data_IF_624027968978
#
_entry.id   IF_624027968978
#
_cell.length_a   1.000
_cell.length_b   1.000
_cell.length_c   1.000
_cell.angle_alpha   90.00
_cell.angle_beta   90.00
_cell.angle_gamma   90.00
#
_symmetry.space_group_name_H-M   'P 1'
#
loop_
_entity.id
_entity.type
_entity.pdbx_description
1 polymer ?
#
# COMPACT_ATOMS: atom_id res chain seq x y z
N UNK A 1 34.24 -28.01 -10.52
CA UNK A 1 32.57 -27.23 -11.11
C UNK A 1 32.17 -26.84 -9.50
N UNK A 2 32.17 -25.41 -9.10
CA UNK A 2 32.05 -25.27 -7.84
C UNK A 2 30.76 -24.42 -7.82
N UNK A 3 30.25 -24.76 -6.42
CA UNK A 3 28.63 -24.11 -6.32
C UNK A 3 28.65 -22.99 -4.92
N UNK A 4 27.97 -22.11 -5.44
CA UNK A 4 27.55 -20.70 -4.60
C UNK A 4 28.10 -20.65 -2.91
N UNK A 5 28.81 -19.86 -2.69
CA UNK A 5 28.47 -18.61 -1.96
C UNK A 5 28.96 -17.14 -2.18
N UNK A 6 27.85 -16.71 -2.55
CA UNK A 6 26.38 -15.91 -1.44
C UNK A 6 27.52 -15.65 -0.44
N UNK A 7 27.84 -14.40 -0.22
CA UNK A 7 28.12 -13.22 0.90
C UNK A 7 27.10 -12.68 0.63
N UNK A 8 26.45 -12.94 1.95
CA UNK A 8 25.34 -11.78 2.73
C UNK A 8 26.02 -11.77 4.08
N UNK A 9 26.15 -10.18 3.86
CA UNK A 9 26.77 -9.64 5.03
C UNK A 9 25.95 -9.82 6.59
N UNK A 10 26.58 -9.94 7.58
CA UNK A 10 25.90 -10.69 8.97
C UNK A 10 25.38 -9.42 10.07
N UNK A 11 24.87 -10.27 10.72
CA UNK A 11 24.69 -9.41 12.16
C UNK A 11 23.51 -8.25 12.18
N UNK A 12 22.48 -8.57 12.96
CA UNK A 12 22.17 -8.16 14.47
C UNK A 12 21.15 -8.80 15.08
N UNK A 13 21.40 -9.14 16.37
CA UNK A 13 21.26 -10.48 17.28
C UNK A 13 20.86 -10.13 18.87
N UNK A 14 20.37 -10.36 19.60
CA UNK A 14 18.97 -11.42 19.51
C UNK A 14 18.05 -11.09 20.46
N UNK A 15 16.59 -11.33 20.52
CA UNK A 15 15.90 -11.68 21.47
C UNK A 15 14.84 -12.64 21.47
N UNK A 16 14.66 -13.60 22.19
CA UNK A 16 14.00 -14.68 22.48
C UNK A 16 12.77 -14.97 22.44
N UNK A 17 11.31 -14.65 21.86
CA UNK A 17 10.03 -14.78 21.73
C UNK A 17 9.56 -15.06 21.14
N UNK A 18 8.87 -16.38 21.76
CA UNK A 18 7.96 -17.41 20.80
C UNK A 18 6.60 -17.30 20.02
N UNK A 19 6.71 -15.89 19.76
CA UNK A 19 5.17 -15.33 18.80
C UNK A 19 5.69 -14.72 17.69
N UNK A 20 7.20 -14.68 17.32
CA UNK A 20 7.45 -14.50 15.91
C UNK A 20 7.69 -14.89 14.72
N UNK A 21 7.27 -16.10 15.02
CA UNK A 21 6.42 -17.15 13.54
C UNK A 21 4.93 -16.84 12.95
N UNK A 22 4.93 -15.86 12.73
CA UNK A 22 3.71 -14.94 11.95
C UNK A 22 5.03 -14.04 11.17
N UNK A 23 5.91 -14.68 10.58
CA UNK A 23 6.58 -14.30 9.25
C UNK A 23 5.61 -13.47 8.21
N UNK A 24 6.10 -12.12 8.17
CA UNK A 24 4.59 -11.04 7.79
C UNK A 24 4.84 -11.72 6.12
N UNK A 25 3.37 -12.21 5.81
CA UNK A 25 3.19 -12.02 4.48
C UNK A 25 2.87 -10.70 3.23
N UNK A 26 3.51 -10.78 2.39
CA UNK A 26 3.60 -9.57 1.52
C UNK A 26 2.02 -8.70 1.94
N UNK A 27 0.98 -9.92 1.65
CA UNK A 27 -0.06 -9.14 1.94
C UNK A 27 -0.38 -8.33 3.23
N UNK A 28 0.06 -8.44 3.94
CA UNK A 28 0.28 -8.23 5.57
C UNK A 28 1.10 -6.65 5.95
N UNK A 29 2.24 -6.72 5.01
CA UNK A 29 2.98 -5.41 4.94
C UNK A 29 1.96 -4.17 4.16
N UNK A 30 1.14 -5.28 2.83
CA UNK A 30 0.54 -3.99 1.74
C UNK A 30 -0.64 -3.41 2.88
N UNK A 31 -1.39 -4.33 3.23
CA UNK A 31 -2.67 -3.98 4.39
C UNK A 31 -1.93 -2.96 5.13
N UNK A 32 -1.02 -3.32 6.36
CA UNK A 32 -0.83 -2.03 7.11
C UNK A 32 -0.40 -0.48 6.09
N UNK A 33 0.71 -0.74 4.91
CA UNK A 33 0.63 0.30 4.37
C UNK A 33 -0.57 1.22 3.94
N UNK A 34 -1.50 0.30 3.49
CA UNK A 34 -3.05 0.72 3.49
C UNK A 34 -3.38 1.38 4.63
N UNK A 35 -3.49 0.68 5.96
CA UNK A 35 -4.44 0.99 7.12
C UNK A 35 -3.18 2.75 7.49
N UNK A 36 -1.97 2.75 7.78
CA UNK A 36 -1.15 3.42 7.56
C UNK A 36 -1.35 5.26 6.67
N UNK A 37 -1.45 5.14 5.56
CA UNK A 37 -1.44 5.84 4.81
C UNK A 37 -3.15 6.33 4.39
N UNK A 38 -4.05 5.74 4.79
CA UNK A 38 -5.43 5.92 5.34
C UNK A 38 -5.80 6.75 6.14
N UNK A 39 -5.35 6.38 7.22
CA UNK A 39 -5.37 7.35 8.70
C UNK A 39 -4.87 8.49 7.90
N UNK A 40 -3.57 8.54 7.50
CA UNK A 40 -2.91 10.04 6.97
C UNK A 40 -3.44 10.63 6.14
N UNK A 41 -4.50 10.19 5.12
CA UNK A 41 -5.31 11.55 4.41
C UNK A 41 -6.30 11.36 5.59
N UNK A 42 -7.28 10.79 6.34
CA UNK A 42 -8.30 11.25 7.01
C UNK A 42 -7.61 12.00 8.21
N UNK A 43 -6.40 12.30 8.52
CA UNK A 43 -6.00 13.17 9.69
C UNK A 43 -5.83 14.85 8.68
N UNK A 44 -5.64 14.52 7.76
CA UNK A 44 -5.09 15.36 7.04
C UNK A 44 -6.34 16.14 5.95
N UNK A 45 -8.00 15.84 5.81
CA UNK A 45 -9.12 16.38 5.50
C UNK A 45 -9.22 18.05 5.69
N UNK A 46 -9.24 18.05 7.28
CA UNK A 46 -9.70 20.00 7.83
C UNK A 46 -8.66 20.60 6.71
N UNK A 47 -9.72 21.93 6.53
CA UNK A 47 -9.06 22.40 5.96
C UNK A 47 -8.17 23.75 6.69
N UNK A 48 -6.47 23.37 7.04
CA UNK A 48 -6.30 24.36 7.51
C UNK A 48 -4.06 24.56 7.05
N UNK A 49 -3.33 26.05 7.46
CA UNK A 49 -2.33 25.97 6.45
C UNK A 49 -1.73 24.87 6.92
N UNK A 50 -1.31 24.49 8.34
CA UNK A 50 -0.54 23.21 9.05
C UNK A 50 -1.21 22.19 8.30
N UNK A 51 -2.33 21.79 8.22
CA UNK A 51 -3.01 20.77 7.25
C UNK A 51 -2.50 21.16 5.56
N UNK A 52 -2.46 21.33 5.56
CA UNK A 52 -2.10 21.61 3.88
C UNK A 52 -0.76 20.86 3.09
N UNK A 53 0.53 20.99 4.06
CA UNK A 53 1.49 20.20 3.85
C UNK A 53 1.15 18.70 4.28
N UNK A 54 0.59 19.05 4.94
CA UNK A 54 0.14 17.38 6.00
C UNK A 54 -0.53 16.30 4.78
N UNK A 55 -1.58 17.21 4.23
CA UNK A 55 -2.56 17.13 2.94
C UNK A 55 -1.66 16.04 1.52
N UNK A 56 -0.82 17.18 1.48
CA UNK A 56 0.30 17.08 0.58
C UNK A 56 0.97 15.68 0.57
N UNK A 57 1.35 15.46 1.96
CA UNK A 57 2.18 14.52 2.06
C UNK A 57 1.91 13.02 2.22
N UNK A 58 0.16 13.04 2.68
CA UNK A 58 -0.39 12.15 2.71
C UNK A 58 -1.06 11.62 1.69
N UNK A 59 -1.10 12.38 0.21
CA UNK A 59 -1.55 12.46 -0.80
C UNK A 59 -0.54 11.78 -1.95
N UNK A 60 0.78 12.21 -1.90
CA UNK A 60 2.19 11.90 -1.97
C UNK A 60 2.32 10.28 -1.45
N UNK A 61 2.14 9.78 -0.55
CA UNK A 61 2.51 8.45 0.31
C UNK A 61 1.32 7.61 -0.19
N UNK A 62 0.42 8.06 -0.50
CA UNK A 62 -1.06 7.09 -0.99
C UNK A 62 -0.52 6.84 -2.93
N UNK A 63 0.07 7.92 -3.68
CA UNK A 63 0.35 7.40 -4.64
C UNK A 63 1.70 7.02 -4.65
N UNK A 64 2.39 6.68 -4.20
CA UNK A 64 3.66 6.15 -4.24
C UNK A 64 3.29 4.69 -4.05
N UNK A 65 2.52 4.43 -2.87
CA UNK A 65 1.55 2.66 -2.32
C UNK A 65 1.12 2.49 -3.83
N UNK A 66 0.21 3.38 -3.91
CA UNK A 66 -0.42 2.73 -5.67
C UNK A 66 0.57 2.42 -6.66
N UNK A 67 1.67 2.80 -6.64
CA UNK A 67 3.01 2.93 -7.77
C UNK A 67 3.49 1.61 -7.57
N UNK A 68 3.74 1.69 -6.55
CA UNK A 68 4.61 0.34 -6.15
C UNK A 68 3.71 -1.17 -6.21
N UNK A 69 2.40 -0.55 -6.08
CA UNK A 69 1.08 -1.79 -5.68
C UNK A 69 0.77 -2.26 -7.38
N UNK A 70 1.25 -0.90 -8.16
CA UNK A 70 0.70 -1.55 -10.17
C UNK A 70 1.95 -2.11 -10.59
N UNK A 71 3.67 -1.58 -10.29
CA UNK A 71 4.77 -2.06 -10.36
C UNK A 71 4.65 -3.61 -10.35
N UNK A 72 4.41 -4.23 -8.95
CA UNK A 72 4.03 -6.05 -8.55
C UNK A 72 3.18 -6.43 -8.82
N UNK A 73 2.02 -5.99 -9.47
CA UNK A 73 0.54 -6.29 -9.94
C UNK A 73 0.88 -6.63 -11.32
N UNK A 74 2.03 -5.74 -11.81
CA UNK A 74 2.21 -6.20 -13.46
C UNK A 74 3.70 -7.09 -13.65
N UNK A 75 4.48 -7.85 -12.30
CA UNK A 75 5.43 -8.81 -12.24
C UNK A 75 4.88 -10.08 -12.74
N UNK A 76 5.39 -10.65 -13.95
CA UNK A 76 5.29 -12.37 -14.67
C UNK A 76 5.07 -13.31 -13.38
N UNK A 77 5.43 -12.63 -11.69
CA UNK A 77 5.30 -13.88 -10.83
C UNK A 77 4.07 -13.76 -9.99
N UNK A 78 3.58 -12.53 -10.35
CA UNK A 78 1.90 -12.35 -9.81
C UNK A 78 1.22 -13.06 -10.39
N UNK A 79 0.19 -14.25 -9.22
CA UNK A 79 -0.84 -14.70 -9.38
C UNK A 79 -2.46 -14.49 -9.26
N UNK A 80 -2.87 -12.97 -9.34
CA UNK A 80 -3.72 -12.88 -9.70
C UNK A 80 -4.47 -12.71 -11.14
N UNK A 81 -6.15 -13.36 -11.10
CA UNK A 81 -6.71 -12.98 -12.14
C UNK A 81 -6.49 -11.78 -13.41
N UNK A 82 -6.94 -12.08 -14.52
CA UNK A 82 -6.46 -10.75 -15.07
C UNK A 82 -7.53 -9.52 -14.88
N UNK A 83 -8.44 -10.27 -14.29
CA UNK A 83 -9.75 -9.50 -14.12
C UNK A 83 -9.10 -8.41 -13.02
N UNK A 84 -8.60 -9.26 -11.72
CA UNK A 84 -8.19 -8.28 -10.44
C UNK A 84 -7.05 -7.33 -11.17
N UNK A 85 -6.15 -7.91 -11.61
CA UNK A 85 -5.20 -6.91 -11.99
C UNK A 85 -5.62 -5.75 -13.40
N UNK A 86 -6.48 -5.97 -13.52
CA UNK A 86 -7.17 -4.83 -14.84
C UNK A 86 -8.01 -4.05 -13.48
N UNK A 87 -8.69 -4.45 -13.11
CA UNK A 87 -9.22 -3.66 -11.60
C UNK A 87 -8.16 -2.83 -11.12
N UNK A 88 -7.39 -3.33 -10.20
CA UNK A 88 -6.18 -2.72 -9.78
C UNK A 88 -5.22 -1.73 -10.58
N UNK A 89 -5.45 -1.86 -11.97
CA UNK A 89 -4.83 -0.92 -12.82
C UNK A 89 -5.71 0.21 -12.50
N UNK A 90 -6.99 0.29 -12.94
CA UNK A 90 -8.22 1.05 -13.22
C UNK A 90 -7.93 1.68 -11.32
N UNK A 91 -8.19 1.36 -10.77
CA UNK A 91 -7.67 2.04 -8.66
C UNK A 91 -6.41 3.10 -8.98
N UNK A 92 -5.33 2.41 -9.41
CA UNK A 92 -4.24 3.27 -9.65
C UNK A 92 -3.98 4.23 -10.27
N UNK A 93 -4.75 4.30 -11.47
CA UNK A 93 -4.90 5.31 -12.38
C UNK A 93 -6.17 6.67 -11.67
N UNK A 94 -7.07 5.64 -11.45
CA UNK A 94 -8.17 6.70 -10.54
C UNK A 94 -7.38 7.28 -9.64
N UNK A 95 -6.44 6.98 -8.81
CA UNK A 95 -5.58 7.16 -7.48
C UNK A 95 -5.19 8.76 -7.90
N UNK A 96 -4.36 8.09 -9.28
CA UNK A 96 -3.14 9.36 -9.56
C UNK A 96 -3.99 10.76 -9.60
N UNK A 97 -5.06 10.20 -10.66
CA UNK A 97 -6.12 11.25 -11.32
C UNK A 97 -6.82 12.18 -10.27
N UNK A 98 -7.41 11.29 -9.38
CA UNK A 98 -8.40 11.95 -7.98
C UNK A 98 -7.04 12.87 -6.89
N UNK A 99 -5.97 12.19 -6.76
CA UNK A 99 -4.68 12.76 -6.59
C UNK A 99 -4.67 14.41 -6.45
N UNK A 100 -4.41 14.41 -7.87
CA UNK A 100 -4.31 15.92 -8.93
C UNK A 100 -5.44 17.16 -8.49
N UNK A 101 -6.36 16.19 -8.29
CA UNK A 101 -7.72 17.20 -7.99
C UNK A 101 -7.63 17.65 -6.75
N UNK A 102 -7.16 16.69 -5.61
CA UNK A 102 -7.18 16.90 -4.30
C UNK A 102 -6.44 17.83 -4.13
N UNK A 103 -5.13 17.85 -4.58
CA UNK A 103 -3.93 18.95 -4.48
C UNK A 103 -4.22 20.04 -4.74
N UNK A 104 -5.03 20.10 -5.90
CA UNK A 104 -5.42 21.34 -6.13
C UNK A 104 -6.99 21.82 -5.53
N UNK A 105 -7.47 21.26 -4.68
CA UNK A 105 -8.36 21.68 -3.60
C UNK A 105 -9.85 21.67 -4.42
N UNK A 106 -9.78 21.00 -5.93
CA UNK A 106 -10.69 20.31 -7.16
C UNK A 106 -11.90 19.38 -6.57
N UNK A 107 -11.07 18.61 -5.40
CA UNK A 107 -11.80 17.35 -4.72
C UNK A 107 -11.58 17.02 -3.51
N UNK A 108 -12.09 16.23 -2.48
CA UNK A 108 -12.26 15.82 -1.18
C UNK A 108 -10.76 14.64 -1.25
N UNK A 109 -10.18 13.64 -0.16
CA UNK A 109 -10.02 13.00 0.22
C UNK A 109 -10.74 11.59 0.38
N UNK A 110 -12.25 11.92 0.67
CA UNK A 110 -12.91 10.71 0.76
C UNK A 110 -12.96 9.21 -0.44
N UNK A 111 -13.13 9.78 -1.42
CA UNK A 111 -12.77 8.51 -2.49
C UNK A 111 -11.55 7.84 -2.51
N UNK A 112 -10.28 8.42 -2.16
CA UNK A 112 -9.35 7.96 -1.75
C UNK A 112 -9.18 7.27 -0.85
N UNK A 113 -10.07 7.51 0.30
CA UNK A 113 -10.13 6.82 1.63
C UNK A 113 -11.18 5.36 1.43
N UNK A 114 -11.90 5.32 0.86
CA UNK A 114 -12.58 4.15 -0.08
C UNK A 114 -12.38 3.24 -0.91
N UNK A 115 -11.40 3.87 -2.02
CA UNK A 115 -10.80 3.15 -2.36
C UNK A 115 -9.58 1.93 -1.67
N UNK A 116 -8.81 2.60 -0.83
CA UNK A 116 -7.78 2.11 0.38
C UNK A 116 -8.82 0.81 1.00
N UNK A 117 -9.67 1.82 1.37
CA UNK A 117 -10.95 0.24 2.16
C UNK A 117 -11.48 -0.99 1.56
N UNK A 118 -12.04 -0.74 0.32
CA UNK A 118 -12.12 -1.74 -0.50
C UNK A 118 -11.08 -2.71 -1.04
N UNK A 119 -9.92 -2.14 -0.90
CA UNK A 119 -8.72 -3.07 -1.21
C UNK A 119 -8.36 -3.44 -0.07
N UNK A 120 -8.37 -2.74 1.19
CA UNK A 120 -8.13 -3.55 2.41
C UNK A 120 -8.89 -4.82 2.38
N UNK A 121 -10.57 -4.63 2.19
CA UNK A 121 -11.20 -5.45 2.03
C UNK A 121 -10.90 -6.99 1.84
N UNK A 122 -10.44 -6.75 0.57
CA UNK A 122 -10.06 -7.47 -0.53
C UNK A 122 -8.97 -8.43 -0.13
N UNK A 123 -7.64 -8.10 0.49
CA UNK A 123 -6.89 -8.18 0.89
C UNK A 123 -7.40 -9.53 2.39
N UNK A 124 -8.40 -8.94 3.23
CA UNK A 124 -8.34 -9.47 4.41
C UNK A 124 -9.31 -11.09 4.06
N UNK A 125 -10.23 -10.59 3.01
CA UNK A 125 -10.57 -12.20 2.49
C UNK A 125 -10.07 -12.85 1.42
N UNK A 126 -8.76 -12.41 0.99
CA UNK A 126 -7.76 -13.52 0.40
C UNK A 126 -6.67 -14.42 1.84
N UNK A 127 -7.02 -13.87 2.49
CA UNK A 127 -5.90 -14.52 3.76
C UNK A 127 -6.69 -15.68 5.01
N UNK A 128 -8.13 -15.37 4.72
CA UNK A 128 -9.18 -16.84 5.52
C UNK A 128 -9.09 -17.87 4.41
N UNK A 129 -8.35 -19.30 4.85
CA UNK A 129 -8.53 -20.10 3.93
C UNK A 129 -10.16 -20.81 4.33
N UNK A 130 -10.61 -21.43 3.48
CA UNK A 130 -12.13 -21.91 3.20
C UNK A 130 -11.77 -23.33 3.92
#
# INVERSE_FOLDING_TARGET
MEGHAVSVIDRARTAYDPVNQAVRCPKSIEYEAFVRVTRALNQASEPSPTQTVKLAKAVHDNRRLWTMLAADVASGGNRLSQETRAGLFYLAEFTVAHSRKVLKREATVDALIDVNTAVMGGLRSSVRPT
#
